data_IF_914953459130
#
_entry.id   IF_914953459130
#
_cell.length_a   1.000
_cell.length_b   1.000
_cell.length_c   1.000
_cell.angle_alpha   90.00
_cell.angle_beta   90.00
_cell.angle_gamma   90.00
#
_symmetry.space_group_name_H-M   'P 1'
#
loop_
_entity.id
_entity.type
_entity.pdbx_description
1 polymer ?
#
# COMPACT_ATOMS: atom_id res chain seq x y z
N UNK A 1 -37.93 15.83 -18.37
CA UNK A 1 -38.27 15.43 -17.18
C UNK A 1 -37.74 14.53 -16.47
N UNK A 2 -36.17 14.34 -15.89
CA UNK A 2 -35.02 13.31 -15.59
C UNK A 2 -35.11 13.46 -13.98
N UNK A 3 -35.49 12.73 -13.43
CA UNK A 3 -35.68 12.91 -12.16
C UNK A 3 -34.03 12.70 -10.85
N UNK A 4 -33.34 13.61 -10.36
CA UNK A 4 -31.76 13.35 -10.03
C UNK A 4 -32.34 11.98 -9.21
N UNK A 5 -31.24 11.42 -8.88
CA UNK A 5 -30.77 10.54 -7.89
C UNK A 5 -30.40 11.00 -6.95
N UNK A 6 -30.70 11.34 -5.91
CA UNK A 6 -30.35 11.59 -4.66
C UNK A 6 -29.32 11.21 -3.96
N UNK A 7 -28.03 10.92 -4.30
CA UNK A 7 -27.54 10.23 -3.38
C UNK A 7 -27.57 10.34 -1.95
N UNK A 8 -27.97 9.91 -1.45
CA UNK A 8 -28.40 9.75 0.58
C UNK A 8 -26.51 9.91 1.38
N UNK A 9 -26.48 10.87 2.12
CA UNK A 9 -25.64 10.78 2.96
C UNK A 9 -25.62 10.05 4.39
N UNK A 10 -24.65 9.27 4.90
CA UNK A 10 -25.38 8.86 6.10
C UNK A 10 -25.40 9.72 7.28
N UNK A 11 -26.55 9.69 7.67
CA UNK A 11 -27.16 11.05 9.12
C UNK A 11 -26.96 9.57 10.51
N UNK A 12 -25.81 10.57 11.23
CA UNK A 12 -26.20 9.66 12.72
C UNK A 12 -27.52 9.15 13.61
N UNK A 13 -28.36 8.59 13.68
CA UNK A 13 -29.89 8.55 14.33
C UNK A 13 -29.68 7.95 15.57
N UNK A 14 -29.75 9.10 16.63
CA UNK A 14 -30.31 8.70 18.16
C UNK A 14 -31.63 7.76 18.19
N UNK A 15 -31.42 6.74 19.01
CA UNK A 15 -33.05 6.67 19.44
C UNK A 15 -32.68 5.71 20.44
N UNK A 16 -33.63 5.60 21.49
CA UNK A 16 -33.67 5.17 22.89
C UNK A 16 -34.41 4.20 22.44
N UNK A 17 -34.88 3.49 23.66
CA UNK A 17 -35.97 2.26 24.24
C UNK A 17 -35.67 0.70 23.92
N UNK A 18 -35.28 -0.06 25.32
CA UNK A 18 -34.93 -1.59 25.63
C UNK A 18 -36.32 -2.45 24.89
N UNK A 19 -36.04 -3.72 25.62
CA UNK A 19 -35.04 -4.39 25.87
C UNK A 19 -34.89 -6.01 24.75
N UNK A 20 -33.86 -6.82 24.95
CA UNK A 20 -33.83 -8.59 25.12
C UNK A 20 -31.89 -8.62 24.95
N UNK A 21 -31.80 -9.57 26.22
CA UNK A 21 -30.80 -10.65 26.40
C UNK A 21 -29.36 -10.84 25.04
N UNK A 22 -28.97 -10.65 25.53
CA UNK A 22 -27.91 -11.69 25.06
C UNK A 22 -26.27 -11.34 25.05
N UNK A 23 -25.49 -11.75 25.83
CA UNK A 23 -23.80 -12.06 25.66
C UNK A 23 -23.17 -10.78 25.44
N UNK A 24 -21.90 -10.36 26.15
CA UNK A 24 -21.80 -9.55 25.93
C UNK A 24 -19.85 -9.61 27.09
N UNK A 25 -18.67 -10.23 25.96
CA UNK A 25 -17.37 -10.29 26.38
C UNK A 25 -17.21 -8.42 26.79
N UNK A 26 -16.48 -8.63 28.10
CA UNK A 26 -15.80 -7.29 27.92
C UNK A 26 -14.67 -7.61 28.07
N UNK A 27 -13.83 -6.58 27.21
CA UNK A 27 -12.09 -5.88 27.25
C UNK A 27 -11.76 -5.45 28.85
N UNK A 28 -10.65 -5.65 28.80
CA UNK A 28 -10.19 -4.83 30.30
C UNK A 28 -9.46 -3.91 30.08
N UNK A 29 -9.66 -2.77 29.83
CA UNK A 29 -8.53 -1.70 30.17
C UNK A 29 -7.79 -1.93 31.16
N UNK A 30 -6.26 -1.26 30.49
CA UNK A 30 -5.43 -1.37 31.46
C UNK A 30 -5.72 -0.01 32.46
N UNK A 31 -5.63 0.25 33.76
CA UNK A 31 -5.34 1.63 34.11
C UNK A 31 -4.20 1.38 35.26
N UNK A 32 -3.11 2.54 35.26
CA UNK A 32 -2.39 2.74 36.45
C UNK A 32 -2.81 3.79 37.54
N UNK A 33 -3.07 3.64 38.29
CA UNK A 33 -2.89 4.69 39.47
C UNK A 33 -1.63 4.31 40.03
N UNK A 34 -0.72 4.69 41.04
CA UNK A 34 -0.42 5.04 41.60
C UNK A 34 -0.65 4.84 43.30
N UNK A 35 -0.36 3.97 44.60
CA UNK A 35 -0.34 3.97 45.70
C UNK A 35 0.98 4.38 46.74
N UNK A 36 1.30 5.06 47.22
CA UNK A 36 2.21 5.62 48.91
C UNK A 36 1.72 4.97 49.80
N UNK A 37 2.61 4.56 50.45
CA UNK A 37 2.75 4.27 51.98
C UNK A 37 2.04 3.56 52.84
N UNK A 38 2.53 2.54 53.51
CA UNK A 38 2.25 2.19 55.03
C UNK A 38 3.55 1.83 55.47
N UNK A 39 4.21 2.77 56.04
CA UNK A 39 5.35 2.05 57.51
C UNK A 39 4.63 2.03 58.62
N UNK A 40 4.33 0.63 59.34
CA UNK A 40 4.45 0.22 60.77
C UNK A 40 5.35 -0.60 61.57
N UNK A 41 5.61 -0.15 62.01
CA UNK A 41 6.24 -0.75 63.13
C UNK A 41 6.40 -2.11 63.79
N UNK A 42 7.34 -2.39 64.72
CA UNK A 42 7.40 -3.21 66.25
C UNK A 42 6.83 -4.59 66.26
N UNK A 43 8.14 -5.73 66.49
CA UNK A 43 7.96 -6.57 67.62
C UNK A 43 7.64 -7.61 68.08
N UNK A 44 8.13 -8.46 68.45
CA UNK A 44 8.13 -9.60 69.15
C UNK A 44 7.95 -11.02 68.75
N UNK A 45 8.16 -12.40 68.84
CA UNK A 45 9.11 -12.80 69.97
C UNK A 45 8.51 -14.23 69.71
N UNK A 46 9.43 -15.18 69.56
CA UNK A 46 9.57 -16.66 70.22
C UNK A 46 8.63 -17.31 70.28
N UNK A 47 8.50 -18.79 69.77
CA UNK A 47 9.32 -20.00 70.57
C UNK A 47 8.70 -20.76 69.68
N UNK A 48 9.51 -21.92 68.65
CA UNK A 48 10.45 -23.04 69.06
C UNK A 48 9.53 -24.52 69.43
N UNK A 49 10.00 -25.57 68.27
CA UNK A 49 10.81 -27.06 68.51
C UNK A 49 11.35 -27.64 67.80
N UNK A 50 12.51 -27.92 68.16
CA UNK A 50 12.95 -29.25 69.31
C UNK A 50 12.59 -30.51 68.07
N UNK A 51 14.12 -30.94 67.43
CA UNK A 51 15.19 -32.08 68.64
C UNK A 51 15.80 -32.90 67.69
N UNK A 52 17.15 -32.55 67.76
CA UNK A 52 18.35 -33.53 67.06
C UNK A 52 19.35 -33.39 67.10
N UNK A 53 20.39 -34.42 67.27
CA UNK A 53 21.79 -33.81 68.34
C UNK A 53 23.07 -33.91 67.26
N UNK A 54 24.07 -33.10 67.43
CA UNK A 54 25.31 -33.42 66.77
C UNK A 54 26.50 -32.31 66.41
N UNK A 55 26.20 -31.08 67.50
CA UNK A 55 27.20 -29.78 67.43
C UNK A 55 28.57 -30.23 67.43
N UNK A 56 29.65 -30.89 66.34
CA UNK A 56 31.01 -30.50 66.95
C UNK A 56 31.39 -29.09 65.93
N UNK A 57 31.33 -28.41 66.81
CA UNK A 57 32.26 -27.14 66.89
C UNK A 57 33.40 -27.53 65.64
N UNK A 58 33.35 -27.14 64.05
CA UNK A 58 34.51 -26.65 63.65
C UNK A 58 35.28 -25.86 64.17
N UNK A 59 36.59 -26.14 64.63
CA UNK A 59 37.34 -25.40 65.61
C UNK A 59 37.96 -24.42 64.89
N UNK A 60 37.26 -23.59 65.06
CA UNK A 60 38.42 -22.13 65.08
C UNK A 60 40.32 -21.95 64.53
N UNK A 61 40.58 -22.23 63.44
CA UNK A 61 41.98 -22.40 63.31
C UNK A 61 42.25 -21.35 63.39
N UNK A 62 42.73 -20.74 64.69
CA UNK A 62 43.44 -19.65 64.63
C UNK A 62 45.47 -20.14 64.07
N UNK A 63 45.43 -19.93 62.92
CA UNK A 63 47.14 -19.62 62.02
C UNK A 63 48.09 -19.52 62.95
N UNK A 64 48.84 -20.49 64.13
CA UNK A 64 49.79 -20.03 64.67
C UNK A 64 51.05 -19.68 63.20
N UNK A 65 51.17 -18.90 62.76
CA UNK A 65 52.47 -18.21 62.40
C UNK A 65 53.79 -19.17 62.93
N UNK A 66 54.24 -20.18 62.26
CA UNK A 66 55.48 -20.81 62.90
C UNK A 66 56.46 -19.46 62.40
N UNK A 67 57.37 -19.38 63.45
CA UNK A 67 58.40 -18.43 63.80
C UNK A 67 59.37 -19.50 63.14
N UNK A 68 60.11 -18.58 61.82
CA UNK A 68 61.34 -19.03 60.53
C UNK A 68 62.10 -19.82 61.86
N UNK A 69 62.50 -21.21 61.21
CA UNK A 69 63.53 -21.78 61.50
C UNK A 69 64.99 -20.51 61.27
N UNK A 70 65.75 -20.55 62.20
CA UNK A 70 67.16 -19.70 62.64
C UNK A 70 67.83 -19.93 61.40
N UNK A 71 68.12 -20.07 60.18
CA UNK A 71 68.69 -19.75 59.01
C UNK A 71 67.96 -20.38 57.69
N UNK A 72 67.03 -20.12 57.02
CA UNK A 72 66.33 -19.90 56.35
C UNK A 72 66.50 -19.29 55.42
N UNK A 73 67.11 -19.08 54.16
CA UNK A 73 66.79 -17.49 53.00
C UNK A 73 65.57 -16.78 53.69
N UNK A 74 65.74 -15.50 52.90
CA UNK A 74 64.04 -14.60 52.82
C UNK A 74 63.89 -15.75 51.62
N UNK A 75 62.03 -15.57 52.20
CA UNK A 75 61.47 -15.94 51.30
C UNK A 75 61.38 -15.39 50.13
N UNK A 76 61.39 -15.53 48.75
CA UNK A 76 61.47 -14.63 47.34
C UNK A 76 60.14 -14.94 46.50
N UNK A 77 59.71 -13.43 46.36
CA UNK A 77 58.01 -13.46 45.32
C UNK A 77 58.29 -14.42 44.34
N UNK A 78 59.49 -15.19 44.28
CA UNK A 78 59.52 -16.63 42.89
C UNK A 78 58.98 -18.43 43.80
N UNK A 79 59.07 -17.82 44.89
CA UNK A 79 58.46 -18.88 45.67
C UNK A 79 57.25 -19.26 45.38
N UNK A 80 56.26 -18.03 45.51
CA UNK A 80 54.94 -17.86 45.31
C UNK A 80 54.88 -18.21 43.93
N UNK A 81 55.40 -19.53 43.25
CA UNK A 81 54.47 -19.78 42.73
C UNK A 81 52.83 -20.27 42.25
N UNK A 82 52.15 -19.32 42.53
CA UNK A 82 50.53 -19.46 42.27
C UNK A 82 50.38 -19.96 40.96
N UNK A 83 50.41 -21.20 41.09
CA UNK A 83 49.70 -22.08 40.03
C UNK A 83 47.90 -21.62 39.35
N UNK A 84 48.16 -20.30 38.34
CA UNK A 84 47.41 -19.87 37.67
C UNK A 84 46.43 -20.91 36.99
N UNK A 85 46.08 -22.33 37.38
CA UNK A 85 45.68 -23.14 37.03
C UNK A 85 43.76 -23.28 36.34
N UNK A 86 43.92 -21.23 36.47
CA UNK A 86 42.43 -21.37 35.39
C UNK A 86 42.22 -21.93 33.98
N UNK A 87 43.09 -21.73 33.19
CA UNK A 87 43.19 -22.30 32.07
C UNK A 87 42.02 -22.93 31.91
N UNK A 88 41.41 -24.37 32.33
CA UNK A 88 40.79 -25.20 32.41
C UNK A 88 39.26 -24.31 32.23
N UNK A 89 38.85 -23.69 33.44
CA UNK A 89 38.20 -22.87 33.44
C UNK A 89 37.67 -21.98 33.08
N UNK A 90 39.09 -21.24 32.55
CA UNK A 90 38.46 -20.05 31.02
C UNK A 90 38.26 -20.74 29.80
N UNK A 91 38.87 -21.94 29.42
CA UNK A 91 38.45 -22.31 28.65
C UNK A 91 36.82 -22.54 28.53
N UNK A 92 36.50 -23.28 30.12
CA UNK A 92 35.12 -23.71 30.14
C UNK A 92 33.97 -22.46 29.44
N UNK A 93 34.46 -21.65 30.19
CA UNK A 93 33.78 -20.36 30.47
C UNK A 93 33.51 -19.35 28.63
N UNK A 94 34.72 -19.16 28.09
CA UNK A 94 34.65 -19.32 26.89
C UNK A 94 33.83 -20.10 26.11
N UNK A 95 33.63 -21.41 26.40
CA UNK A 95 32.70 -22.73 25.50
C UNK A 95 31.16 -22.07 26.22
N UNK A 96 31.02 -22.29 27.01
CA UNK A 96 29.59 -21.56 27.36
C UNK A 96 29.37 -20.38 26.72
N UNK A 97 30.06 -19.13 26.65
CA UNK A 97 29.84 -18.03 26.08
C UNK A 97 29.83 -18.58 24.77
N UNK A 98 30.72 -18.86 23.87
CA UNK A 98 30.83 -19.37 22.61
C UNK A 98 29.18 -19.59 22.35
N UNK A 99 29.02 -20.92 23.39
CA UNK A 99 27.56 -21.84 23.14
C UNK A 99 26.07 -21.24 23.19
N UNK A 100 26.70 -19.95 24.16
CA UNK A 100 24.98 -19.56 24.68
C UNK A 100 24.95 -18.32 23.65
N UNK A 101 26.00 -17.27 22.89
CA UNK A 101 25.91 -16.91 21.65
C UNK A 101 25.82 -17.37 20.11
N UNK A 102 26.16 -18.78 20.24
CA UNK A 102 25.61 -19.48 18.92
C UNK A 102 24.03 -20.04 19.20
N UNK A 103 23.83 -20.19 20.37
CA UNK A 103 21.96 -20.47 20.60
C UNK A 103 21.08 -19.44 20.78
N UNK A 104 21.57 -18.12 21.05
CA UNK A 104 20.96 -16.86 20.67
C UNK A 104 20.99 -16.42 19.31
N UNK A 105 21.45 -16.94 18.66
CA UNK A 105 21.81 -16.32 17.41
C UNK A 105 20.98 -17.13 16.13
N UNK A 106 20.65 -18.70 16.81
CA UNK A 106 19.84 -19.69 15.99
C UNK A 106 18.71 -19.12 16.05
N UNK A 107 18.32 -18.77 17.84
CA UNK A 107 17.00 -18.64 17.80
C UNK A 107 16.39 -17.44 18.20
N UNK A 108 17.81 -16.36 17.38
CA UNK A 108 17.24 -15.19 17.02
C UNK A 108 16.73 -15.26 15.26
N UNK A 109 17.49 -16.21 14.52
CA UNK A 109 17.49 -16.70 13.73
C UNK A 109 15.96 -17.30 12.96
N UNK A 110 15.27 -18.08 13.45
CA UNK A 110 14.13 -18.84 13.95
C UNK A 110 12.81 -17.67 14.48
N UNK A 111 13.27 -17.59 14.95
CA UNK A 111 12.09 -16.24 15.52
C UNK A 111 11.95 -15.45 14.26
N UNK A 112 13.06 -14.70 13.59
CA UNK A 112 13.48 -13.90 12.60
C UNK A 112 12.40 -14.24 11.70
N UNK A 113 12.48 -15.86 10.90
CA UNK A 113 11.79 -16.51 9.70
C UNK A 113 10.69 -16.67 10.20
N UNK A 114 10.27 -16.58 11.54
CA UNK A 114 8.44 -17.31 11.77
C UNK A 114 7.81 -15.60 11.73
N UNK A 115 8.38 -14.91 12.06
CA UNK A 115 8.10 -13.50 12.09
C UNK A 115 7.83 -12.96 10.32
N UNK A 116 8.57 -13.43 9.53
CA UNK A 116 8.77 -13.09 8.34
C UNK A 116 7.68 -13.80 7.61
N UNK A 117 7.29 -15.25 8.06
CA UNK A 117 6.48 -15.82 7.91
C UNK A 117 4.59 -15.19 8.06
N UNK A 118 5.11 -14.76 9.37
CA UNK A 118 3.50 -14.28 9.70
C UNK A 118 2.98 -13.22 9.19
N UNK A 119 4.44 -12.68 8.92
CA UNK A 119 3.76 -11.11 7.78
C UNK A 119 3.17 -11.45 6.72
N UNK A 120 3.89 -11.95 5.86
CA UNK A 120 3.63 -13.08 4.72
C UNK A 120 2.25 -13.20 4.42
N UNK A 121 1.57 -13.98 5.49
CA UNK A 121 0.75 -14.45 5.82
C UNK A 121 -0.17 -13.70 6.11
N UNK A 122 -0.44 -12.84 6.81
CA UNK A 122 -1.18 -11.69 7.14
C UNK A 122 -0.99 -10.43 5.86
N UNK A 123 -0.30 -10.27 4.93
CA UNK A 123 -0.74 -9.68 3.93
C UNK A 123 -0.80 -10.49 2.69
N UNK A 124 -0.66 -11.55 2.52
CA UNK A 124 -1.82 -12.50 1.98
C UNK A 124 -3.20 -12.26 2.10
N UNK A 125 -3.62 -12.90 3.62
CA UNK A 125 -5.03 -12.77 3.71
C UNK A 125 -5.30 -11.38 3.63
N UNK A 126 -4.94 -10.55 4.08
CA UNK A 126 -5.19 -8.78 3.54
C UNK A 126 -5.84 -8.42 1.80
N UNK A 127 -4.78 -9.00 1.22
CA UNK A 127 -5.22 -9.21 0.07
C UNK A 127 -5.73 -10.00 -0.41
N UNK A 128 -6.39 -10.85 -0.25
CA UNK A 128 -7.13 -11.95 -0.64
C UNK A 128 -8.84 -11.06 0.12
N UNK A 129 -8.54 -10.39 1.10
CA UNK A 129 -9.57 -9.97 1.78
C UNK A 129 -10.51 -9.05 0.56
N UNK A 130 -9.38 -8.14 0.19
CA UNK A 130 -9.57 -6.82 -0.88
C UNK A 130 -9.82 -7.06 -2.23
N UNK A 131 -9.32 -8.83 -2.66
CA UNK A 131 -9.67 -9.35 -3.84
C UNK A 131 -11.33 -9.27 -4.61
N UNK A 132 -11.78 -8.87 -5.29
CA UNK A 132 -12.55 -8.97 -5.94
C UNK A 132 -13.13 -10.27 -6.26
N UNK A 133 -14.41 -10.99 -5.50
CA UNK A 133 -15.01 -12.20 -5.28
C UNK A 133 -15.21 -12.82 -6.79
N UNK A 134 -15.19 -12.89 -7.93
CA UNK A 134 -15.10 -13.18 -9.08
C UNK A 134 -14.73 -15.15 -9.47
N UNK A 135 -14.03 -15.45 -8.45
CA UNK A 135 -13.90 -17.02 -8.35
C UNK A 135 -13.01 -17.68 -9.18
N UNK A 136 -12.15 -16.53 -9.51
CA UNK A 136 -11.15 -16.50 -10.80
C UNK A 136 -9.47 -16.08 -9.84
N UNK A 137 -8.79 -17.20 -10.50
CA UNK A 137 -7.07 -16.64 -9.47
C UNK A 137 -6.51 -15.46 -10.39
N UNK A 138 -5.32 -15.14 -9.63
CA UNK A 138 -4.14 -14.27 -10.45
C UNK A 138 -3.09 -14.82 -10.21
N UNK A 139 -2.33 -14.75 -11.46
CA UNK A 139 -1.31 -15.17 -11.73
C UNK A 139 -0.35 -14.64 -11.56
N UNK A 140 -0.59 -13.07 -11.84
CA UNK A 140 0.68 -12.04 -11.77
C UNK A 140 0.71 -11.11 -10.49
N UNK A 141 0.82 -11.41 -9.23
CA UNK A 141 0.64 -11.25 -8.14
C UNK A 141 2.19 -10.26 -7.74
N UNK A 142 1.66 -8.83 -7.87
CA UNK A 142 3.26 -8.38 -7.28
C UNK A 142 3.20 -8.25 -5.89
N UNK A 143 4.70 -7.79 -5.32
CA UNK A 143 4.75 -7.93 -3.60
C UNK A 143 5.89 -6.92 -4.29
N UNK A 144 5.77 -5.72 -3.31
CA UNK A 144 6.54 -5.00 -2.67
C UNK A 144 7.73 -5.02 -2.21
N UNK A 145 8.46 -3.87 -2.08
CA UNK A 145 10.25 -4.20 -1.15
C UNK A 145 9.53 -4.34 0.10
N UNK A 146 8.65 -3.76 0.40
CA UNK A 146 8.06 -3.91 2.36
C UNK A 146 6.96 -4.90 2.59
N UNK A 147 7.62 -6.02 1.72
CA UNK A 147 6.26 -7.15 1.53
C UNK A 147 4.79 -6.79 1.39
N UNK A 148 4.06 -6.03 1.64
CA UNK A 148 2.81 -5.92 0.74
C UNK A 148 2.19 -6.39 -0.52
N UNK A 149 1.45 -7.40 -0.74
CA UNK A 149 0.88 -7.58 -1.44
C UNK A 149 -0.03 -7.12 -2.38
N UNK A 150 0.03 -7.44 -3.73
CA UNK A 150 -1.33 -6.57 -4.50
C UNK A 150 -1.71 -4.62 -4.03
N UNK A 151 -0.02 -4.01 -3.48
CA UNK A 151 -0.33 -2.76 -3.35
C UNK A 151 1.25 -2.35 -3.03
N UNK A 152 1.51 -2.54 -4.38
CA UNK A 152 2.85 -1.30 -4.88
C UNK A 152 3.01 -0.16 -4.46
N UNK A 153 4.34 0.39 -4.08
CA UNK A 153 4.24 1.59 -4.20
C UNK A 153 4.82 2.50 -5.26
N UNK A 154 4.81 1.75 -6.68
CA UNK A 154 4.89 1.97 -7.88
C UNK A 154 4.74 0.89 -8.74
N UNK A 155 3.96 1.14 -9.48
CA UNK A 155 4.03 0.14 -11.26
C UNK A 155 5.45 -0.23 -12.08
N UNK A 156 5.71 -1.38 -12.02
CA UNK A 156 6.92 -1.55 -13.13
C UNK A 156 6.71 -0.63 -14.32
N UNK A 157 7.99 -0.28 -15.11
CA UNK A 157 7.75 -0.29 -16.41
C UNK A 157 7.71 -1.49 -16.92
N UNK A 158 7.20 -1.41 -17.67
CA UNK A 158 6.94 -2.85 -18.95
C UNK A 158 8.10 -2.93 -19.75
N UNK A 159 8.81 -1.46 -20.61
CA UNK A 159 9.84 -1.61 -21.36
C UNK A 159 9.09 -1.80 -22.67
N UNK A 160 7.69 -1.48 -22.87
CA UNK A 160 7.27 -1.37 -24.32
C UNK A 160 7.42 -0.48 -24.90
N UNK A 161 7.58 -0.48 -25.92
CA UNK A 161 7.15 0.32 -27.23
C UNK A 161 6.36 1.10 -27.25
N UNK A 162 5.90 2.78 -27.64
CA UNK A 162 4.49 3.17 -28.27
C UNK A 162 4.36 2.72 -29.66
N UNK A 163 3.47 2.06 -29.61
CA UNK A 163 2.56 1.23 -30.97
C UNK A 163 2.45 2.27 -31.47
N UNK A 164 2.80 1.87 -33.06
CA UNK A 164 1.59 3.43 -34.11
C UNK A 164 0.33 2.36 -34.15
N UNK A 165 -0.62 3.18 -34.29
CA UNK A 165 -1.46 2.41 -33.63
C UNK A 165 -2.47 3.13 -35.15
N UNK A 166 -2.51 2.15 -36.60
CA UNK A 166 -3.39 2.72 -37.57
C UNK A 166 -5.14 1.72 -37.94
N UNK A 167 -5.68 2.17 -39.08
CA UNK A 167 -6.75 1.78 -39.31
C UNK A 167 -6.64 1.00 -40.56
N UNK A 168 -7.12 0.09 -40.45
CA UNK A 168 -6.81 -0.85 -42.11
C UNK A 168 -8.15 -1.75 -42.30
N UNK A 169 -8.49 -1.36 -42.86
CA UNK A 169 -9.81 -2.30 -44.04
C UNK A 169 -11.16 -2.49 -42.58
N UNK A 170 -11.14 -1.61 -41.37
CA UNK A 170 -11.92 -1.33 -40.76
C UNK A 170 -11.54 -2.13 -39.34
N UNK A 171 -10.34 -2.60 -39.49
CA UNK A 171 -9.90 -3.06 -38.46
C UNK A 171 -8.65 -2.08 -37.47
N UNK A 172 -8.41 -2.26 -36.14
CA UNK A 172 -7.06 -1.56 -35.60
C UNK A 172 -5.97 -2.30 -35.81
N UNK A 173 -4.47 -1.62 -36.12
CA UNK A 173 -3.34 -2.64 -35.72
C UNK A 173 -2.75 -1.82 -35.53
N UNK A 174 -2.18 -2.47 -34.52
CA UNK A 174 -0.96 -1.75 -33.19
C UNK A 174 0.44 -2.10 -34.57
N UNK A 175 1.55 -0.87 -34.60
CA UNK A 175 2.34 -1.69 -35.77
C UNK A 175 3.81 -1.08 -35.34
N UNK A 176 4.14 -1.81 -34.80
CA UNK A 176 5.95 -1.82 -33.95
C UNK A 176 6.51 -1.53 -34.89
N UNK A 177 7.69 -0.70 -34.32
CA UNK A 177 8.60 0.03 -35.41
C UNK A 177 9.32 -0.56 -36.33
N UNK A 178 9.69 -1.98 -36.21
CA UNK A 178 10.06 -3.05 -37.06
C UNK A 178 9.37 -3.11 -38.17
N UNK A 179 7.83 -2.79 -38.42
CA UNK A 179 6.86 -3.27 -39.25
C UNK A 179 6.09 -4.50 -38.57
N UNK A 180 5.69 -4.87 -37.51
CA UNK A 180 5.41 -5.79 -37.11
C UNK A 180 3.97 -5.13 -36.76
N UNK A 181 3.02 -6.11 -37.47
CA UNK A 181 1.47 -5.27 -37.60
C UNK A 181 0.65 -6.78 -36.91
N UNK A 182 0.27 -6.09 -35.12
CA UNK A 182 -0.84 -6.73 -34.80
C UNK A 182 -2.17 -6.36 -34.66
N UNK A 183 -3.59 -6.91 -35.38
CA UNK A 183 -4.60 -6.39 -34.99
C UNK A 183 -5.31 -6.79 -33.73
N UNK A 184 -5.70 -5.27 -33.37
CA UNK A 184 -6.17 -5.41 -31.38
C UNK A 184 -7.79 -5.25 -31.87
N UNK A 185 -8.44 -6.29 -31.28
CA UNK A 185 -9.92 -6.24 -30.42
C UNK A 185 -9.87 -6.09 -29.27
N UNK A 186 -10.95 -4.99 -28.96
CA UNK A 186 -11.25 -4.19 -28.12
C UNK A 186 -12.56 -5.02 -27.00
N UNK A 187 -12.08 -5.67 -26.23
CA UNK A 187 -13.45 -6.09 -25.15
C UNK A 187 -12.88 -5.50 -23.70
N UNK A 188 -13.60 -3.84 -23.67
CA UNK A 188 -13.41 -3.11 -22.89
C UNK A 188 -14.76 -2.74 -21.93
N UNK A 189 -14.30 -1.84 -20.86
CA UNK A 189 -15.42 -1.40 -20.05
C UNK A 189 -15.45 0.45 -20.20
N UNK A 190 -16.25 0.84 -19.39
CA UNK A 190 -16.15 2.74 -18.89
C UNK A 190 -15.88 2.57 -17.72
N UNK A 191 -15.12 3.42 -17.12
CA UNK A 191 -14.61 3.87 -15.82
C UNK A 191 -14.75 5.36 -15.23
N UNK A 192 -15.83 5.54 -15.20
CA UNK A 192 -15.58 6.74 -15.19
C UNK A 192 -16.07 7.40 -13.69
N UNK A 193 -15.89 8.80 -13.54
CA UNK A 193 -16.26 9.91 -12.27
C UNK A 193 -14.85 10.84 -12.64
N UNK A 194 -13.83 10.60 -13.21
CA UNK A 194 -12.69 11.84 -13.41
C UNK A 194 -12.98 13.28 -14.41
N UNK A 195 -14.01 12.42 -14.97
CA UNK A 195 -14.75 14.00 -15.78
C UNK A 195 -15.92 14.71 -14.97
N UNK A 196 -16.05 14.23 -13.89
CA UNK A 196 -17.20 14.84 -12.61
C UNK A 196 -16.01 16.30 -12.28
N UNK A 197 -16.16 16.75 -10.66
CA UNK A 197 -15.59 17.68 -9.96
C UNK A 197 -15.24 16.87 -8.96
N UNK A 198 -14.80 15.47 -8.81
CA UNK A 198 -14.18 15.09 -8.01
C UNK A 198 -12.88 14.47 -8.70
N UNK A 199 -12.85 14.66 -10.01
CA UNK A 199 -11.84 14.47 -10.71
C UNK A 199 -10.06 12.91 -10.61
N UNK A 200 -11.46 11.92 -10.52
CA UNK A 200 -10.69 10.47 -9.91
C UNK A 200 -11.90 9.78 -10.32
N UNK A 201 -11.14 8.51 -10.72
CA UNK A 201 -12.49 7.35 -11.20
C UNK A 201 -13.20 6.90 -9.77
N UNK A 202 -14.29 6.94 -9.62
CA UNK A 202 -14.79 6.04 -8.58
C UNK A 202 -14.49 4.80 -8.09
N UNK A 203 -14.84 4.39 -6.70
CA UNK A 203 -14.63 3.35 -6.25
C UNK A 203 -13.20 2.74 -5.67
N UNK A 204 -12.10 3.98 -5.51
CA UNK A 204 -10.91 4.00 -5.21
C UNK A 204 -10.59 4.39 -3.61
N UNK A 205 -12.17 4.57 -2.80
CA UNK A 205 -12.03 5.12 -1.52
C UNK A 205 -11.81 3.86 -0.38
N UNK A 206 -11.71 3.09 -1.08
CA UNK A 206 -11.55 1.39 -0.28
C UNK A 206 -11.88 1.52 1.24
N UNK A 207 -13.13 1.47 1.67
CA UNK A 207 -13.41 1.22 3.14
C UNK A 207 -14.06 0.27 3.68
N UNK A 208 -14.19 -0.03 5.01
CA UNK A 208 -14.56 -0.92 5.67
C UNK A 208 -16.50 -1.92 5.00
N UNK A 209 -16.73 -0.99 4.04
CA UNK A 209 -18.24 -1.29 3.34
C UNK A 209 -18.08 -1.42 2.32
N UNK A 210 -17.24 -0.41 1.55
CA UNK A 210 -17.26 -0.97 -0.12
C UNK A 210 -16.15 0.20 -0.51
N UNK A 211 -15.89 0.15 -2.16
CA UNK A 211 -14.80 0.53 -2.61
C UNK A 211 -13.68 -0.67 -2.91
N UNK A 212 -12.46 -0.10 -3.57
CA UNK A 212 -11.56 -0.96 -3.97
C UNK A 212 -10.14 -0.50 -4.13
N UNK A 213 -9.23 -0.94 -4.65
CA UNK A 213 -8.01 -0.16 -5.27
C UNK A 213 -8.14 -0.18 -6.44
N UNK A 214 -7.29 0.71 -7.39
CA UNK A 214 -6.41 0.40 -8.64
C UNK A 214 -6.10 -0.75 -9.36
N UNK A 215 -5.55 -1.31 -8.45
CA UNK A 215 -4.69 -2.67 -8.39
C UNK A 215 -5.67 -3.78 -8.43
N UNK A 216 -6.79 -3.94 -7.77
CA UNK A 216 -8.00 -4.85 -7.65
C UNK A 216 -8.56 -4.70 -8.84
N UNK A 217 -8.78 -3.42 -9.78
CA UNK A 217 -10.01 -3.00 -10.61
C UNK A 217 -9.14 -3.66 -11.88
N UNK A 218 -7.24 -3.57 -12.15
CA UNK A 218 -6.44 -3.87 -12.88
C UNK A 218 -6.13 -5.45 -13.21
N UNK A 219 -6.19 -6.06 -12.05
CA UNK A 219 -6.80 -7.66 -11.84
C UNK A 219 -7.74 -8.30 -12.03
N UNK A 220 -8.73 -7.70 -11.64
CA UNK A 220 -10.40 -8.40 -11.90
C UNK A 220 -9.96 -8.09 -13.22
N UNK A 221 -9.77 -7.30 -14.34
CA UNK A 221 -10.41 -7.19 -15.80
C UNK A 221 -9.41 -8.28 -16.21
N UNK A 222 -7.92 -8.31 -15.83
CA UNK A 222 -7.02 -8.96 -16.71
C UNK A 222 -7.25 -10.63 -16.49
N UNK A 223 -7.76 -10.98 -15.26
CA UNK A 223 -8.61 -12.66 -14.65
C UNK A 223 -9.72 -12.39 -15.50
N UNK A 224 -10.73 -11.77 -15.93
CA UNK A 224 -11.79 -11.75 -16.83
C UNK A 224 -11.92 -11.42 -18.16
N UNK A 225 -10.67 -11.47 -18.82
CA UNK A 225 -10.15 -11.09 -19.94
C UNK A 225 -10.88 -9.67 -20.60
N UNK A 226 -11.00 -8.95 -19.55
CA UNK A 226 -10.83 -7.31 -20.32
C UNK A 226 -9.66 -6.96 -20.55
N UNK A 227 -9.87 -6.20 -21.95
CA UNK A 227 -8.04 -5.93 -22.25
C UNK A 227 -8.24 -4.41 -22.51
N UNK A 228 -9.18 -3.40 -22.16
CA UNK A 228 -9.28 -2.15 -22.40
C UNK A 228 -10.17 -0.93 -21.61
N UNK A 229 -10.15 -0.33 -21.41
CA UNK A 229 -10.99 0.95 -20.25
C UNK A 229 -11.04 2.39 -21.11
N UNK A 230 -12.43 2.79 -21.31
CA UNK A 230 -12.30 3.81 -21.70
C UNK A 230 -12.88 4.87 -20.54
N UNK A 231 -11.90 5.78 -20.01
CA UNK A 231 -11.69 6.31 -19.24
C UNK A 231 -11.94 8.22 -19.08
N UNK A 232 -12.98 8.15 -19.14
CA UNK A 232 -13.83 9.89 -19.37
C UNK A 232 -13.06 11.22 -18.44
N UNK A 233 -12.87 12.01 -19.24
CA UNK A 233 -11.75 13.11 -18.35
C UNK A 233 -12.62 14.25 -18.85
N UNK A 234 -12.39 15.56 -18.09
CA UNK A 234 -12.87 16.72 -18.11
C UNK A 234 -11.92 17.60 -18.19
N UNK A 235 -12.15 18.71 -19.93
CA UNK A 235 -11.64 19.50 -20.33
C UNK A 235 -11.31 20.59 -19.18
N UNK A 236 -12.15 21.34 -18.41
CA UNK A 236 -11.81 22.11 -17.38
C UNK A 236 -10.66 21.87 -16.51
N UNK A 237 -11.23 20.20 -16.22
CA UNK A 237 -10.12 19.49 -15.22
C UNK A 237 -8.78 20.03 -15.59
N UNK A 238 -8.66 19.43 -17.08
CA UNK A 238 -7.25 19.42 -17.44
C UNK A 238 -6.20 20.65 -17.49
N UNK A 239 -7.33 22.00 -18.12
CA UNK A 239 -6.62 23.07 -17.68
C UNK A 239 -6.16 23.64 -16.69
N UNK A 240 -7.33 23.51 -15.81
CA UNK A 240 -6.49 23.64 -14.47
C UNK A 240 -5.74 22.79 -13.58
N UNK A 241 -5.48 21.83 -14.17
CA UNK A 241 -4.63 20.73 -13.56
C UNK A 241 -5.37 20.35 -11.85
N UNK A 242 -6.59 20.07 -11.66
CA UNK A 242 -7.50 20.03 -10.87
C UNK A 242 -7.24 18.91 -10.56
N UNK A 243 -6.19 18.92 -8.67
CA UNK A 243 -6.50 17.95 -8.01
C UNK A 243 -7.33 17.19 -7.54
N UNK A 244 -7.38 15.71 -7.64
CA UNK A 244 -8.68 14.95 -6.70
C UNK A 244 -8.44 15.42 -5.04
N UNK A 245 -10.23 14.85 -4.96
CA UNK A 245 -10.19 15.31 -3.61
C UNK A 245 -9.86 13.85 -2.95
N UNK A 246 -8.60 13.86 -1.74
CA UNK A 246 -7.99 13.31 -0.74
C UNK A 246 -8.88 12.11 -0.66
N UNK A 247 -10.22 12.66 0.09
CA UNK A 247 -11.56 11.60 1.04
C UNK A 247 -11.69 10.63 0.17
N UNK A 248 -11.71 10.68 -1.61
CA UNK A 248 -12.50 9.65 -2.57
C UNK A 248 -11.65 8.58 -2.68
N UNK A 249 -9.81 8.70 -2.59
CA UNK A 249 -8.86 7.51 -2.65
C UNK A 249 -8.34 7.21 -1.00
N UNK A 250 -8.60 5.60 -0.88
CA UNK A 250 -7.37 5.02 0.27
C UNK A 250 -6.09 5.16 -0.41
N UNK A 251 -5.42 6.22 -0.11
CA UNK A 251 -4.19 6.03 -0.33
C UNK A 251 -2.86 5.10 0.46
N UNK A 252 -3.46 4.48 1.79
CA UNK A 252 -3.34 3.18 1.71
C UNK A 252 -2.82 2.24 1.17
N UNK A 253 -3.88 1.81 0.61
CA UNK A 253 -4.67 0.82 -0.93
C UNK A 253 -4.29 1.20 -1.80
N UNK A 254 -3.78 2.58 -2.72
CA UNK A 254 -3.51 2.74 -3.70
C UNK A 254 -2.28 3.50 -3.50
N UNK A 255 -0.90 2.59 -3.22
CA UNK A 255 0.14 3.43 -2.32
C UNK A 255 0.94 4.20 -4.04
N UNK A 256 0.86 3.75 -5.01
CA UNK A 256 0.93 3.98 -6.65
C UNK A 256 0.84 5.56 -7.07
N UNK A 257 -0.61 5.58 -6.08
CA UNK A 257 -1.39 6.86 -7.29
C UNK A 257 -1.15 7.84 -6.73
N UNK A 258 -0.81 9.10 -7.72
CA UNK A 258 -0.34 10.49 -7.22
C UNK A 258 -1.84 11.27 -7.84
N UNK A 259 -2.40 11.89 -6.77
CA UNK A 259 -2.74 12.84 -6.63
C UNK A 259 -2.31 14.21 -6.23
N UNK A 260 -1.40 14.51 -7.25
CA UNK A 260 -1.12 15.67 -7.03
C UNK A 260 -1.66 16.91 -7.74
N UNK A 261 -2.05 16.25 -9.46
CA UNK A 261 -2.33 16.84 -9.88
C UNK A 261 -3.20 15.95 -11.09
N UNK A 262 -4.04 16.49 -11.95
CA UNK A 262 -5.17 15.80 -12.59
C UNK A 262 -4.57 15.07 -13.37
N UNK A 263 -3.26 15.53 -14.41
CA UNK A 263 -2.36 15.10 -14.88
C UNK A 263 -1.70 13.67 -14.60
N UNK A 264 -1.07 13.62 -13.45
CA UNK A 264 -0.14 13.05 -12.87
C UNK A 264 -1.53 11.82 -12.07
N UNK A 265 -2.16 11.98 -11.92
CA UNK A 265 -3.09 10.76 -11.70
C UNK A 265 -3.43 10.22 -12.72
N UNK A 266 -4.03 10.48 -13.75
CA UNK A 266 -4.15 9.94 -15.15
C UNK A 266 -2.87 9.09 -15.58
N UNK A 267 -1.33 9.83 -15.83
CA UNK A 267 -0.47 9.12 -15.58
C UNK A 267 -0.48 7.62 -14.46
N UNK A 268 -0.44 7.83 -12.98
CA UNK A 268 -0.63 6.26 -12.65
C UNK A 268 -1.65 5.58 -12.38
N UNK A 269 -2.64 5.94 -12.95
CA UNK A 269 -3.87 5.42 -13.30
C UNK A 269 -3.86 4.35 -14.50
N UNK A 270 -2.99 5.03 -15.49
CA UNK A 270 -2.75 4.45 -17.13
C UNK A 270 -1.41 3.45 -16.72
N UNK A 271 -0.84 3.78 -15.52
CA UNK A 271 0.84 2.86 -15.60
C UNK A 271 -0.02 1.56 -14.35
N UNK A 272 -1.25 1.58 -13.57
CA UNK A 272 -1.70 0.38 -13.35
C UNK A 272 -2.60 -0.36 -14.20
N UNK A 273 -3.18 0.52 -15.00
CA UNK A 273 -3.64 -0.58 -16.34
C UNK A 273 -2.83 -1.08 -16.76
N UNK A 274 -1.64 -0.54 -17.34
CA UNK A 274 -0.73 -0.83 -18.24
C UNK A 274 0.19 -2.23 -18.22
N UNK A 275 0.70 -2.00 -16.23
CA UNK A 275 1.27 -3.48 -15.41
C UNK A 275 -0.09 -4.75 -15.90
N UNK A 276 -0.93 -4.62 -15.92
CA UNK A 276 -1.75 -5.50 -16.23
C UNK A 276 -2.13 -6.14 -18.19
N UNK A 277 -1.49 -5.14 -18.86
CA UNK A 277 -1.78 -5.34 -20.24
C UNK A 277 -3.22 -4.67 -21.08
N UNK A 278 -3.71 -3.99 -19.62
CA UNK A 278 -4.78 -2.69 -20.34
C UNK A 278 -5.34 -1.72 -21.00
N UNK A 279 -5.20 -1.62 -21.82
CA UNK A 279 -5.17 -0.73 -23.08
C UNK A 279 -6.37 0.24 -22.28
N UNK A 280 -5.73 1.98 -22.50
CA UNK A 280 -6.82 3.07 -22.31
C UNK A 280 -7.09 3.69 -23.04
N UNK A 281 -8.30 4.27 -23.59
CA UNK A 281 -8.60 5.60 -24.50
C UNK A 281 -9.49 6.26 -24.15
N UNK A 282 -8.68 7.57 -23.97
CA UNK A 282 -8.89 8.99 -22.90
C UNK A 282 -9.98 9.52 -23.75
N UNK A 283 -11.27 9.66 -22.65
CA UNK A 283 -12.69 10.04 -23.41
C UNK A 283 -12.90 11.74 -23.21
N UNK A 284 -12.56 12.28 -23.76
CA UNK A 284 -12.98 14.10 -23.95
C UNK A 284 -14.19 14.05 -23.44
N UNK A 285 -14.48 13.78 -22.21
CA UNK A 285 -16.01 13.42 -22.03
C UNK A 285 -16.80 14.36 -21.73
N UNK A 286 -16.15 15.91 -20.51
CA UNK A 286 -17.16 16.73 -20.12
C UNK A 286 -16.20 17.93 -20.62
N UNK A 287 -16.97 18.94 -21.02
CA UNK A 287 -16.53 20.53 -21.09
C UNK A 287 -16.36 21.13 -19.92
N UNK A 288 -17.06 20.69 -18.90
CA UNK A 288 -17.48 21.53 -17.62
C UNK A 288 -17.80 20.16 -16.49
N UNK A 289 -17.17 20.39 -15.33
CA UNK A 289 -17.21 19.20 -14.13
C UNK A 289 -18.81 18.58 -14.00
N UNK A 290 -19.47 19.39 -14.26
CA UNK A 290 -21.10 19.71 -14.24
C UNK A 290 -21.80 19.07 -15.69
N UNK A 291 -21.40 19.51 -16.67
CA UNK A 291 -22.24 19.46 -17.95
C UNK A 291 -21.40 18.92 -19.11
N UNK A 292 -21.70 17.90 -19.53
CA UNK A 292 -21.03 17.38 -21.17
C UNK A 292 -20.81 18.32 -22.33
N UNK A 293 -21.66 19.41 -22.14
CA UNK A 293 -21.27 20.06 -23.67
C UNK A 293 -21.82 19.41 -24.76
N UNK A 294 -22.99 20.44 -25.55
CA UNK A 294 -23.39 19.54 -26.43
C UNK A 294 -22.83 19.22 -27.96
N UNK A 295 -21.45 20.83 -28.01
CA UNK A 295 -20.28 20.38 -29.07
C UNK A 295 -19.10 20.40 -28.28
N UNK A 296 -18.38 20.68 -29.44
CA UNK A 296 -16.49 20.24 -28.89
C UNK A 296 -16.02 21.72 -27.79
N UNK A 297 -16.85 22.72 -28.48
CA UNK A 297 -16.34 24.11 -27.15
C UNK A 297 -18.14 24.62 -27.17
N UNK A 298 -17.95 25.51 -26.35
CA UNK A 298 -19.27 26.56 -25.43
C UNK A 298 -18.60 27.63 -25.09
N UNK A 299 -19.38 28.59 -25.52
CA UNK A 299 -19.69 29.94 -25.26
C UNK A 299 -19.82 29.69 -23.61
N UNK A 300 -20.90 29.51 -23.47
CA UNK A 300 -22.19 29.26 -22.00
C UNK A 300 -21.16 28.83 -21.04
N UNK A 301 -20.45 27.89 -21.45
CA UNK A 301 -19.92 26.97 -20.22
C UNK A 301 -18.16 27.22 -19.99
N UNK A 302 -17.91 28.71 -20.94
CA UNK A 302 -16.35 29.33 -21.08
C UNK A 302 -15.68 28.44 -21.33
N UNK A 303 -15.50 27.55 -22.26
CA UNK A 303 -14.66 26.67 -23.20
C UNK A 303 -14.38 26.93 -24.61
N UNK A 304 -13.51 27.72 -24.72
CA UNK A 304 -12.98 28.04 -26.36
C UNK A 304 -12.97 27.11 -27.16
N UNK A 305 -12.74 26.94 -28.48
CA UNK A 305 -12.39 26.03 -29.56
C UNK A 305 -10.72 25.55 -29.00
N UNK A 306 -9.87 27.07 -28.68
CA UNK A 306 -8.79 26.87 -28.00
C UNK A 306 -8.55 26.38 -26.74
N UNK A 307 -8.86 26.94 -25.85
CA UNK A 307 -9.29 25.89 -24.80
C UNK A 307 -9.55 24.46 -25.09
N UNK A 308 -10.16 23.59 -25.88
CA UNK A 308 -10.01 22.29 -25.65
C UNK A 308 -8.95 21.78 -26.67
N UNK A 309 -8.09 22.46 -27.72
CA UNK A 309 -7.14 22.12 -28.56
C UNK A 309 -6.16 22.09 -27.15
N UNK A 310 -6.17 23.15 -26.22
CA UNK A 310 -5.15 23.28 -24.92
C UNK A 310 -5.00 22.00 -24.42
N UNK A 311 -6.37 21.44 -23.82
CA UNK A 311 -6.23 20.69 -23.45
C UNK A 311 -5.90 19.48 -23.90
N UNK A 312 -6.23 19.05 -24.93
CA UNK A 312 -5.52 18.00 -25.50
C UNK A 312 -3.88 18.20 -25.98
N UNK A 313 -3.34 19.11 -26.12
CA UNK A 313 -1.50 19.73 -26.01
C UNK A 313 -1.38 19.06 -24.92
N UNK A 314 -2.12 19.56 -23.71
CA UNK A 314 -1.57 19.02 -22.44
C UNK A 314 -1.52 17.42 -22.21
N UNK A 315 -2.30 16.90 -22.39
CA UNK A 315 -2.59 15.32 -22.78
C UNK A 315 -1.60 14.58 -23.64
N UNK A 316 -1.68 15.44 -24.91
CA UNK A 316 -0.06 14.23 -26.16
C UNK A 316 0.60 14.82 -25.56
N UNK A 317 1.56 15.80 -24.84
CA UNK A 317 2.67 16.42 -24.11
C UNK A 317 2.79 15.89 -23.34
N UNK A 318 1.95 15.50 -22.08
CA UNK A 318 2.42 14.49 -20.96
C UNK A 318 2.29 13.08 -21.41
N UNK A 319 1.32 12.35 -22.30
CA UNK A 319 0.89 10.77 -22.30
C UNK A 319 1.57 10.13 -23.53
N UNK A 320 1.92 10.93 -24.79
CA UNK A 320 2.82 10.23 -25.53
C UNK A 320 3.78 9.76 -25.88
N UNK A 321 4.23 8.93 -24.60
CA UNK A 321 5.44 8.55 -24.42
C UNK A 321 5.44 7.07 -24.05
N UNK A 322 6.91 5.95 -24.44
CA UNK A 322 6.84 4.88 -24.31
C UNK A 322 5.78 3.99 -22.91
N UNK A 323 6.41 5.47 -21.69
CA UNK A 323 5.88 4.69 -20.01
C UNK A 323 4.28 4.02 -20.19
N UNK A 324 3.42 5.18 -21.63
CA UNK A 324 2.46 4.81 -21.54
C UNK A 324 1.89 4.16 -22.70
N UNK A 325 2.29 3.47 -23.14
CA UNK A 325 2.32 2.58 -24.43
C UNK A 325 1.13 2.02 -24.50
N UNK A 326 0.12 1.93 -23.87
CA UNK A 326 -1.06 0.80 -23.68
C UNK A 326 -2.18 2.19 -23.90
N UNK A 327 -2.16 3.68 -23.65
CA UNK A 327 -2.93 4.38 -24.61
C UNK A 327 -2.85 4.10 -26.28
N UNK A 328 -4.26 3.72 -26.37
CA UNK A 328 -4.76 3.13 -27.65
C UNK A 328 -5.09 4.98 -28.24
N UNK A 329 -5.28 5.89 -27.95
CA UNK A 329 -5.96 7.40 -28.50
C UNK A 329 -6.86 8.16 -27.86
N UNK A 330 -7.23 9.35 -28.17
CA UNK A 330 -8.66 9.84 -27.88
C UNK A 330 -9.41 9.42 -28.57
N UNK A 331 -11.05 9.70 -27.69
CA UNK A 331 -12.07 9.28 -28.01
C UNK A 331 -12.62 11.51 -28.04
N UNK A 332 -12.41 11.90 -29.28
CA UNK A 332 -12.61 13.32 -29.18
C UNK A 332 -13.38 14.23 -28.32
N UNK A 333 -14.65 13.65 -28.25
CA UNK A 333 -15.63 14.48 -28.16
C UNK A 333 -16.60 13.34 -27.37
N UNK A 334 -17.43 13.19 -26.33
CA UNK A 334 -18.50 12.29 -25.97
C UNK A 334 -19.84 12.98 -26.15
N UNK A 335 -20.33 12.20 -26.84
CA UNK A 335 -22.16 12.40 -27.80
C UNK A 335 -21.68 13.81 -28.18
N UNK A 336 -21.10 14.62 -29.07
CA UNK A 336 -21.91 15.59 -29.79
C UNK A 336 -22.83 15.54 -30.74
N UNK A 337 -24.38 16.00 -30.12
CA UNK A 337 -25.37 16.31 -30.58
C UNK A 337 -26.13 18.00 -31.10
N UNK A 338 -25.07 19.28 -30.61
CA UNK A 338 -25.58 20.44 -30.93
C UNK A 338 -24.56 20.70 -32.02
N UNK A 339 -23.88 20.03 -32.74
CA UNK A 339 -23.11 20.17 -33.79
C UNK A 339 -23.65 19.52 -35.01
N UNK A 340 -23.29 20.06 -35.96
CA UNK A 340 -23.25 19.80 -37.57
C UNK A 340 -22.35 19.01 -37.98
N UNK A 341 -22.39 18.08 -38.79
CA UNK A 341 -20.76 17.65 -39.80
C UNK A 341 -20.99 17.81 -41.05
N UNK A 342 -20.25 18.48 -41.27
CA UNK A 342 -19.56 19.45 -42.51
C UNK A 342 -20.97 20.65 -42.97
N UNK A 343 -21.66 21.37 -42.02
CA UNK A 343 -22.61 22.15 -42.03
C UNK A 343 -22.17 23.52 -41.62
N UNK A 344 -23.43 24.25 -40.78
CA UNK A 344 -23.12 25.12 -39.93
C UNK A 344 -22.15 25.28 -38.75
N UNK A 345 -21.50 26.04 -38.33
CA UNK A 345 -21.38 26.01 -37.07
C UNK A 345 -22.16 26.34 -35.55
N UNK A 346 -21.69 25.07 -34.40
CA UNK A 346 -20.61 24.29 -34.46
C UNK A 346 -20.22 23.27 -35.42
N UNK A 347 -19.35 23.20 -35.79
CA UNK A 347 -19.21 22.03 -36.94
C UNK A 347 -18.42 20.85 -36.40
N UNK A 348 -18.73 19.90 -35.93
CA UNK A 348 -17.93 18.81 -35.57
C UNK A 348 -16.98 18.21 -36.77
N UNK A 349 -17.36 18.13 -37.91
CA UNK A 349 -16.20 17.69 -39.11
C UNK A 349 -15.22 18.26 -38.66
N UNK A 350 -14.96 19.79 -38.97
CA UNK A 350 -13.69 21.14 -38.78
C UNK A 350 -13.48 20.45 -37.42
N UNK A 351 -13.99 20.48 -36.29
CA UNK A 351 -13.50 19.54 -35.09
C UNK A 351 -12.74 18.71 -34.92
N UNK A 352 -13.35 17.55 -35.36
CA UNK A 352 -12.86 16.04 -35.17
C UNK A 352 -11.37 15.76 -36.28
N UNK A 353 -11.50 16.87 -37.08
CA UNK A 353 -9.80 17.14 -38.13
C UNK A 353 -9.13 18.05 -37.51
N UNK A 354 -9.01 18.73 -36.67
CA UNK A 354 -8.51 19.77 -36.32
C UNK A 354 -7.57 19.51 -34.60
N UNK A 355 -8.67 18.40 -33.99
CA UNK A 355 -8.09 17.65 -32.87
C UNK A 355 -6.72 16.67 -33.63
#
# INVERSE_FOLDING_TARGET
>A
MAEAAEISRPMVGSMSGAPVSGSTFRNSEYTREAMESSRLTESGGRESAMYGPGGQRQTEMKLMAVEPDLGAAPERTKDYKGRIRTWPGLLLLLAIVAAAVALITINAIDVQDQANINAQRYENAAQNRRKIKDGLDDDNVIVSDDGQVGNPKKYPDMGCELPDYQSKNGQIFAVAKNGTEVPVGIKGLNWFGMETGLAIPFGLWENMDNGTSVYEVAAFLARNKFNSVRLPVCIKNILKDVAPDKSLINLNTNRAINITSYITTIQTIVEALGYRHITVMISLHTLDPKKSGGAWFSEDLGVSEDDFLDAVDILTKNLCKSRYWNILGLDLKNEPHECSWGGEDPDWQKGATLI
#
